data_IF_234412524847
#
_entry.id   IF_234412524847
#
_cell.length_a   1.000
_cell.length_b   1.000
_cell.length_c   1.000
_cell.angle_alpha   90.00
_cell.angle_beta   90.00
_cell.angle_gamma   90.00
#
_symmetry.space_group_name_H-M   'P 1'
#
loop_
_entity.id
_entity.type
_entity.pdbx_description
1 polymer ?
#
# COMPACT_ATOMS: atom_id res chain seq x y z
N UNK A 1 41.45 -37.45 -16.72
CA UNK A 1 40.75 -36.11 -17.04
C UNK A 1 39.11 -36.00 -16.93
N UNK A 2 38.45 -35.42 -16.80
CA UNK A 2 37.13 -34.77 -16.87
C UNK A 2 36.05 -35.21 -16.07
N UNK A 3 35.61 -35.09 -14.81
CA UNK A 3 34.77 -35.36 -13.79
C UNK A 3 33.46 -34.46 -14.28
N UNK A 4 32.36 -34.92 -14.69
CA UNK A 4 31.27 -33.62 -15.24
C UNK A 4 30.19 -33.83 -13.98
N UNK A 5 29.92 -33.19 -12.91
CA UNK A 5 28.90 -33.14 -11.83
C UNK A 5 27.38 -33.08 -11.97
N UNK A 6 27.12 -33.82 -11.39
CA UNK A 6 25.51 -34.48 -10.79
C UNK A 6 25.19 -32.80 -10.20
N UNK A 7 24.27 -31.60 -10.79
CA UNK A 7 24.12 -30.75 -10.39
C UNK A 7 22.06 -30.81 -10.82
N UNK A 8 21.55 -31.13 -10.53
CA UNK A 8 20.33 -30.85 -10.46
C UNK A 8 20.06 -30.39 -8.70
N UNK A 9 20.18 -29.24 -8.79
CA UNK A 9 19.79 -28.64 -7.49
C UNK A 9 18.30 -28.50 -7.34
N UNK A 10 18.06 -29.00 -5.89
CA UNK A 10 16.37 -29.02 -5.51
C UNK A 10 16.69 -27.27 -5.38
N UNK A 11 15.52 -26.94 -6.06
CA UNK A 11 14.80 -25.97 -5.56
C UNK A 11 14.49 -25.73 -4.16
N UNK A 12 15.15 -25.04 -3.03
CA UNK A 12 14.91 -25.34 -1.74
C UNK A 12 13.24 -24.14 -1.90
N UNK A 13 12.77 -24.79 -1.77
CA UNK A 13 11.47 -24.06 -1.21
C UNK A 13 11.21 -23.66 0.12
N UNK A 14 12.13 -22.58 0.50
CA UNK A 14 11.82 -21.94 1.66
C UNK A 14 11.00 -21.75 2.34
N UNK A 15 10.51 -22.17 3.02
CA UNK A 15 9.35 -22.11 4.16
C UNK A 15 9.03 -20.95 4.75
N UNK A 16 9.01 -19.90 4.03
CA UNK A 16 8.26 -18.92 4.59
C UNK A 16 8.16 -18.68 5.92
N UNK A 17 8.80 -18.63 6.77
CA UNK A 17 8.00 -18.24 8.33
C UNK A 17 7.25 -17.93 9.01
N UNK A 18 5.86 -17.76 8.81
CA UNK A 18 4.43 -16.81 9.19
C UNK A 18 4.87 -16.35 10.71
N UNK A 19 4.93 -14.69 10.53
CA UNK A 19 4.78 -14.07 11.62
C UNK A 19 4.08 -14.19 12.76
N UNK A 20 3.69 -14.95 13.60
CA UNK A 20 2.50 -14.97 14.47
C UNK A 20 2.31 -13.22 15.04
N UNK A 21 0.79 -13.28 15.50
CA UNK A 21 0.63 -12.18 15.84
C UNK A 21 1.17 -11.44 16.96
N UNK A 22 1.67 -12.73 18.02
CA UNK A 22 2.57 -12.05 19.32
C UNK A 22 4.01 -11.91 18.81
N UNK A 23 4.59 -12.04 17.88
CA UNK A 23 5.84 -11.46 17.39
C UNK A 23 6.27 -10.26 16.61
N UNK A 24 4.35 -10.03 16.33
CA UNK A 24 4.24 -8.56 15.37
C UNK A 24 3.74 -7.92 16.60
N UNK A 25 3.18 -8.41 17.70
CA UNK A 25 3.13 -6.97 18.68
C UNK A 25 4.47 -6.92 19.66
N UNK A 26 5.27 -7.73 19.80
CA UNK A 26 6.39 -7.44 19.98
C UNK A 26 7.37 -6.10 19.02
N UNK A 27 7.61 -6.61 17.92
CA UNK A 27 7.89 -5.62 16.92
C UNK A 27 7.44 -4.23 17.04
N UNK A 28 6.23 -3.95 17.16
CA UNK A 28 5.30 -2.73 17.82
C UNK A 28 5.89 -2.48 19.09
N UNK A 29 6.19 -3.07 19.70
CA UNK A 29 6.32 -2.21 20.99
C UNK A 29 8.01 -2.18 20.98
N UNK A 30 8.61 -2.94 20.39
CA UNK A 30 10.29 -2.56 20.22
C UNK A 30 9.79 -1.16 19.37
N UNK A 31 9.48 -0.90 18.53
CA UNK A 31 9.33 0.36 17.40
C UNK A 31 8.85 1.21 18.54
N UNK A 32 7.70 1.23 19.42
CA UNK A 32 7.41 2.36 20.32
C UNK A 32 8.54 3.04 21.40
N UNK A 33 9.40 1.82 21.72
CA UNK A 33 10.18 2.13 22.85
C UNK A 33 11.50 2.52 22.18
N UNK A 34 11.77 2.71 21.29
CA UNK A 34 12.92 3.03 20.75
C UNK A 34 12.73 4.37 20.26
N UNK A 35 13.67 5.11 20.85
CA UNK A 35 13.90 7.04 20.96
C UNK A 35 13.78 7.38 19.46
N UNK A 36 13.27 8.09 18.93
CA UNK A 36 13.74 8.20 17.28
C UNK A 36 15.07 8.42 17.26
N UNK A 37 16.17 7.57 17.16
CA UNK A 37 17.29 7.60 16.93
C UNK A 37 17.41 8.66 15.49
N UNK A 38 18.45 9.80 15.29
CA UNK A 38 18.03 10.28 14.13
C UNK A 38 19.03 9.73 12.93
N UNK A 39 18.10 8.86 12.25
CA UNK A 39 18.46 7.89 10.72
C UNK A 39 18.48 9.24 10.06
N UNK A 40 19.72 9.18 9.34
CA UNK A 40 20.00 10.31 8.58
C UNK A 40 18.56 10.86 7.24
N UNK A 41 18.86 12.08 6.41
CA UNK A 41 17.80 12.08 5.55
C UNK A 41 18.07 10.84 4.77
N UNK A 42 19.28 10.88 4.32
CA UNK A 42 19.75 10.08 2.84
C UNK A 42 19.74 8.67 3.30
N UNK A 43 19.57 7.86 4.62
CA UNK A 43 19.09 6.48 5.15
C UNK A 43 17.73 6.48 4.50
N UNK A 44 16.63 7.19 5.29
CA UNK A 44 15.60 7.32 5.41
C UNK A 44 14.88 7.29 3.58
N UNK A 45 15.58 8.02 2.64
CA UNK A 45 15.45 8.08 1.79
C UNK A 45 15.85 6.62 0.76
N UNK A 46 17.08 5.97 1.16
CA UNK A 46 17.11 4.52 0.91
C UNK A 46 16.03 3.48 0.90
N UNK A 47 15.54 3.75 2.49
CA UNK A 47 14.54 2.70 3.48
C UNK A 47 13.35 3.08 2.25
N UNK A 48 12.83 4.05 1.54
CA UNK A 48 11.90 4.53 0.81
C UNK A 48 11.66 3.65 0.08
N UNK A 49 13.18 4.22 -1.13
CA UNK A 49 13.28 3.13 -2.42
C UNK A 49 13.41 1.96 -2.27
N UNK A 50 13.92 1.26 -1.56
CA UNK A 50 13.85 -0.01 -1.16
C UNK A 50 12.49 -0.80 -1.04
N UNK A 51 11.55 -0.23 -0.05
CA UNK A 51 10.02 -0.44 -0.02
C UNK A 51 9.50 -0.14 -1.34
N UNK A 52 9.62 0.61 -2.12
CA UNK A 52 9.20 0.91 -3.41
C UNK A 52 9.57 -0.22 -4.26
N UNK A 53 11.15 -0.53 -4.63
CA UNK A 53 11.36 -1.45 -5.34
C UNK A 53 10.90 -3.19 -5.38
N UNK A 54 11.09 -3.36 -3.41
CA UNK A 54 10.06 -4.26 -2.97
C UNK A 54 8.56 -4.41 -3.51
N UNK A 55 8.28 -3.47 -3.64
CA UNK A 55 6.41 -3.37 -3.99
C UNK A 55 6.29 -3.81 -5.57
N UNK A 56 7.90 -2.91 -6.24
CA UNK A 56 7.42 -3.15 -7.63
C UNK A 56 7.71 -4.56 -7.58
N UNK A 57 8.86 -5.51 -7.25
CA UNK A 57 8.91 -7.06 -7.33
C UNK A 57 7.93 -7.82 -6.82
N UNK A 58 7.00 -7.51 -5.73
CA UNK A 58 5.81 -8.41 -5.94
C UNK A 58 4.44 -8.31 -7.02
N UNK A 59 4.67 -9.61 -7.77
CA UNK A 59 3.84 -9.87 -8.45
C UNK A 59 2.04 -9.55 -8.06
N UNK A 60 1.20 -9.33 -8.52
CA UNK A 60 -0.51 -8.68 -8.12
C UNK A 60 -0.79 -10.52 -8.13
N UNK A 61 -2.07 -10.83 -7.48
CA UNK A 61 -2.66 -11.90 -7.81
C UNK A 61 -2.50 -12.10 -9.85
N UNK A 62 -2.65 -13.34 -9.64
CA UNK A 62 -2.63 -14.22 -10.82
C UNK A 62 -3.50 -13.20 -11.79
N UNK A 63 -3.02 -13.21 -13.29
CA UNK A 63 -3.45 -12.47 -14.11
C UNK A 63 -4.68 -12.68 -14.45
N UNK A 64 -5.50 -11.39 -14.36
CA UNK A 64 -6.95 -11.97 -14.98
C UNK A 64 -7.45 -13.00 -15.86
N UNK A 65 -8.45 -14.06 -15.78
CA UNK A 65 -8.86 -14.95 -16.43
C UNK A 65 -8.69 -14.62 -17.81
N UNK A 66 -8.01 -14.68 -19.03
CA UNK A 66 -8.21 -14.33 -20.77
C UNK A 66 -9.34 -14.23 -20.55
N UNK A 67 -10.05 -12.61 -20.97
CA UNK A 67 -11.36 -12.23 -21.36
C UNK A 67 -11.42 -13.36 -22.59
N UNK A 68 -12.09 -14.40 -22.95
CA UNK A 68 -12.20 -15.43 -24.25
C UNK A 68 -12.36 -14.24 -24.97
N UNK A 69 -11.73 -14.16 -26.14
CA UNK A 69 -12.28 -13.98 -27.55
C UNK A 69 -12.91 -15.37 -27.85
N UNK A 70 -14.36 -14.65 -28.01
CA UNK A 70 -14.81 -15.97 -28.38
C UNK A 70 -16.16 -15.32 -28.68
N UNK A 71 -16.31 -14.35 -29.99
CA UNK A 71 -17.07 -14.43 -30.93
C UNK A 71 -18.73 -13.48 -30.48
N UNK A 72 -18.48 -12.99 -29.16
CA UNK A 72 -19.75 -12.12 -28.49
C UNK A 72 -19.26 -10.81 -28.20
N UNK A 73 -20.02 -9.88 -28.59
CA UNK A 73 -20.20 -8.49 -28.86
C UNK A 73 -20.41 -8.66 -27.23
N UNK A 74 -19.41 -9.03 -25.97
CA UNK A 74 -19.58 -8.45 -24.57
C UNK A 74 -17.99 -7.85 -24.54
N UNK A 75 -17.80 -7.14 -25.03
CA UNK A 75 -17.04 -5.80 -24.37
C UNK A 75 -17.60 -5.20 -23.18
N UNK A 76 -16.86 -5.51 -21.96
CA UNK A 76 -17.44 -5.76 -20.97
C UNK A 76 -18.19 -4.76 -20.82
N UNK A 77 -19.21 -4.94 -19.78
CA UNK A 77 -20.69 -3.97 -19.93
C UNK A 77 -20.11 -3.02 -19.36
N UNK A 78 -19.06 -2.36 -18.80
CA UNK A 78 -18.97 -0.96 -18.61
C UNK A 78 -18.02 -0.40 -19.71
N UNK A 79 -17.22 -1.06 -20.77
CA UNK A 79 -16.38 -0.36 -21.55
C UNK A 79 -16.82 0.51 -22.54
N UNK A 80 -17.89 0.76 -22.92
CA UNK A 80 -18.65 1.88 -23.58
C UNK A 80 -18.51 3.34 -22.46
N UNK A 81 -17.90 3.02 -21.19
CA UNK A 81 -17.81 4.14 -20.11
C UNK A 81 -16.15 4.33 -20.26
N UNK A 82 -15.43 3.59 -21.20
CA UNK A 82 -14.16 3.92 -20.39
C UNK A 82 -13.12 4.17 -21.59
N UNK A 83 -12.72 5.30 -21.94
CA UNK A 83 -11.48 5.59 -22.69
C UNK A 83 -10.24 4.41 -23.10
N UNK A 84 -9.56 3.86 -22.41
CA UNK A 84 -8.51 3.26 -22.58
C UNK A 84 -8.86 2.84 -21.44
N UNK A 85 -8.94 1.56 -21.64
CA UNK A 85 -9.37 0.11 -21.06
C UNK A 85 -7.95 -0.48 -20.46
N UNK A 86 -6.95 -0.44 -21.53
CA UNK A 86 -5.41 -0.59 -20.99
C UNK A 86 -5.05 0.00 -20.28
N UNK A 87 -5.17 0.94 -19.67
CA UNK A 87 -4.66 2.04 -18.99
C UNK A 87 -4.42 1.68 -17.47
N UNK A 88 -3.64 1.12 -16.96
CA UNK A 88 -3.10 0.21 -15.56
C UNK A 88 -2.54 1.16 -14.68
N UNK A 89 -2.39 0.85 -13.42
CA UNK A 89 -1.58 1.13 -12.48
C UNK A 89 -0.03 0.73 -13.11
N UNK A 90 0.91 1.31 -12.89
CA UNK A 90 2.20 1.02 -12.74
C UNK A 90 3.00 1.61 -11.81
N UNK A 91 3.83 0.28 -11.14
CA UNK A 91 5.06 0.94 -10.22
C UNK A 91 5.95 2.13 -10.48
N UNK A 92 6.30 3.18 -9.24
CA UNK A 92 6.68 4.25 -9.97
C UNK A 92 7.97 3.68 -10.07
N UNK A 93 8.45 3.03 -9.07
CA UNK A 93 10.09 2.41 -9.30
C UNK A 93 10.16 2.00 -10.49
N UNK A 94 9.72 1.78 -11.50
CA UNK A 94 9.61 0.87 -12.66
C UNK A 94 9.41 1.49 -13.75
N UNK A 95 9.01 3.17 -13.46
CA UNK A 95 9.41 4.08 -14.71
C UNK A 95 10.22 4.44 -15.46
N UNK A 96 10.45 3.96 -16.45
CA UNK A 96 11.48 4.37 -17.69
C UNK A 96 12.35 5.71 -17.47
N UNK A 97 10.92 6.45 -16.71
CA UNK A 97 11.50 8.26 -16.94
C UNK A 97 11.16 8.81 -15.55
N UNK A 98 12.28 7.78 -14.71
CA UNK A 98 12.24 8.06 -13.08
C UNK A 98 12.64 9.43 -12.41
N UNK A 99 12.82 10.81 -13.97
CA UNK A 99 13.26 12.29 -13.12
C UNK A 99 12.02 12.98 -13.63
N UNK A 100 10.81 11.90 -14.47
CA UNK A 100 9.91 12.89 -14.82
C UNK A 100 8.81 12.97 -14.16
N UNK A 101 8.71 12.30 -12.70
CA UNK A 101 7.81 12.56 -11.70
C UNK A 101 8.67 12.10 -10.70
N UNK A 102 8.91 13.73 -9.72
CA UNK A 102 10.32 13.46 -8.28
C UNK A 102 8.84 12.99 -7.46
N UNK A 103 9.69 11.94 -6.70
CA UNK A 103 9.38 11.83 -5.56
C UNK A 103 7.89 12.94 -5.01
N UNK A 104 6.55 12.23 -4.41
CA UNK A 104 5.70 13.52 -4.08
C UNK A 104 5.83 13.54 -2.21
N UNK A 105 6.83 14.75 -2.02
CA UNK A 105 6.78 15.29 -0.47
C UNK A 105 6.30 16.69 -0.20
N UNK A 106 6.34 17.75 -1.28
CA UNK A 106 5.87 19.35 -0.62
C UNK A 106 4.19 19.24 -0.81
N UNK A 107 3.50 18.96 -0.83
CA UNK A 107 2.13 18.72 -0.71
C UNK A 107 1.09 17.68 0.29
N UNK A 108 0.94 18.07 1.37
CA UNK A 108 -0.20 17.15 2.35
C UNK A 108 -1.53 17.43 2.32
N UNK A 109 -2.12 16.46 2.55
CA UNK A 109 -3.63 17.42 3.15
C UNK A 109 -3.60 18.23 3.95
N UNK A 110 -2.86 17.99 5.27
CA UNK A 110 -3.70 18.35 6.21
C UNK A 110 -2.99 20.39 5.82
N UNK A 111 -1.83 20.50 5.63
CA UNK A 111 -0.97 21.92 4.82
C UNK A 111 -1.70 22.35 3.36
N UNK A 112 -2.24 21.60 2.54
CA UNK A 112 -2.76 22.25 1.84
C UNK A 112 -4.54 21.86 0.58
N UNK A 113 -3.98 20.63 0.83
CA UNK A 113 -5.36 19.21 0.11
C UNK A 113 -6.49 19.95 1.41
N UNK A 114 -6.69 19.50 2.32
CA UNK A 114 -8.48 20.26 2.85
C UNK A 114 -8.46 21.85 2.58
N UNK A 115 -7.51 22.72 2.62
CA UNK A 115 -7.75 24.32 2.68
C UNK A 115 -7.92 24.00 1.32
N UNK A 116 -7.78 23.75 0.07
CA UNK A 116 -7.92 23.80 -1.07
C UNK A 116 -9.37 22.99 -1.54
N UNK A 117 -9.35 21.77 -0.94
CA UNK A 117 -11.33 21.68 -1.69
C UNK A 117 -12.28 22.17 -0.48
N UNK A 118 -11.61 22.66 0.43
CA UNK A 118 -12.73 23.63 1.35
C UNK A 118 -12.89 25.04 0.83
N UNK A 119 -12.05 25.65 0.32
CA UNK A 119 -12.24 26.69 -0.50
C UNK A 119 -13.59 26.50 -2.07
N UNK A 120 -12.61 25.34 -2.38
CA UNK A 120 -13.41 24.83 -3.79
C UNK A 120 -15.20 24.15 -3.42
N UNK A 121 -15.27 23.71 -2.53
CA UNK A 121 -16.32 22.66 -1.87
C UNK A 121 -17.03 22.28 -0.67
N UNK A 122 -16.73 23.37 0.42
CA UNK A 122 -16.83 23.65 1.57
C UNK A 122 -17.13 22.28 2.06
N UNK A 123 -18.92 22.02 1.55
CA UNK A 123 -18.83 21.07 2.90
C UNK A 123 -18.72 19.41 2.73
N UNK A 124 -17.94 19.37 1.46
CA UNK A 124 -16.96 18.26 1.14
C UNK A 124 -16.13 17.99 1.98
N UNK A 125 -15.08 19.16 1.74
CA UNK A 125 -13.87 19.42 2.46
C UNK A 125 -13.81 19.08 3.90
N UNK A 126 -14.83 19.19 4.79
CA UNK A 126 -15.46 18.64 6.39
C UNK A 126 -15.23 17.29 6.33
N UNK A 127 -15.96 16.72 5.32
CA UNK A 127 -16.83 15.00 5.13
C UNK A 127 -15.67 14.35 4.56
N UNK A 128 -14.78 14.91 3.69
CA UNK A 128 -13.22 13.92 3.63
C UNK A 128 -12.43 14.44 4.36
N UNK A 129 -12.30 15.32 5.24
CA UNK A 129 -11.50 15.35 6.57
C UNK A 129 -11.49 14.38 7.70
N UNK A 130 -13.00 14.34 7.80
CA UNK A 130 -13.59 13.87 8.64
C UNK A 130 -13.57 12.09 8.58
N UNK A 131 -13.66 11.59 7.24
CA UNK A 131 -13.42 10.30 6.33
C UNK A 131 -12.76 9.73 6.47
N UNK A 132 -11.08 10.93 6.31
CA UNK A 132 -9.66 10.12 6.71
C UNK A 132 -9.37 10.10 7.77
N UNK A 133 -9.56 10.79 8.68
CA UNK A 133 -9.47 11.03 10.62
C UNK A 133 -9.72 9.72 11.13
N UNK A 134 -11.18 9.52 10.81
CA UNK A 134 -11.83 8.91 11.39
C UNK A 134 -11.16 7.37 10.69
N UNK A 135 -10.84 6.63 9.66
CA UNK A 135 -10.48 5.82 8.82
C UNK A 135 -9.17 5.75 9.34
N UNK A 136 -8.06 6.56 9.70
CA UNK A 136 -6.56 6.41 9.67
C UNK A 136 -6.70 5.79 11.44
N UNK A 137 -7.38 6.65 12.24
CA UNK A 137 -7.51 6.74 13.69
C UNK A 137 -8.41 5.55 14.46
N UNK A 138 -9.29 4.88 13.58
CA UNK A 138 -10.30 3.97 14.01
C UNK A 138 -9.42 2.59 14.83
N UNK A 139 -9.53 2.53 16.07
CA UNK A 139 -8.73 1.24 16.39
C UNK A 139 -10.01 0.81 17.50
N UNK A 140 -9.57 -0.55 17.69
CA UNK A 140 -10.50 -1.29 19.23
C UNK A 140 -9.64 -1.34 19.64
N UNK A 141 -8.56 -1.31 19.97
CA UNK A 141 -7.17 -1.45 20.88
C UNK A 141 -6.86 -3.18 20.76
N UNK A 142 -7.54 -3.61 19.75
CA UNK A 142 -7.08 -5.20 19.22
C UNK A 142 -6.47 -5.55 18.41
N UNK A 143 -5.90 -6.97 18.71
CA UNK A 143 -5.02 -7.42 17.65
C UNK A 143 -5.38 -8.93 17.33
N UNK A 144 -5.43 -9.90 16.70
CA UNK A 144 -5.96 -11.18 16.75
C UNK A 144 -6.87 -11.80 17.52
N UNK A 145 -7.50 -11.29 18.16
CA UNK A 145 -8.42 -11.35 19.25
C UNK A 145 -7.37 -11.13 21.14
N UNK A 146 -6.08 -10.61 20.58
CA UNK A 146 -5.62 -10.08 22.04
C UNK A 146 -6.50 -8.81 22.35
N UNK A 147 -6.44 -8.23 23.52
CA UNK A 147 -6.96 -7.01 23.58
C UNK A 147 -5.81 -5.93 24.43
N UNK A 148 -6.13 -4.38 25.01
CA UNK A 148 -5.10 -3.92 25.11
C UNK A 148 -4.12 -3.13 24.48
N UNK A 149 -4.10 -3.71 22.87
CA UNK A 149 -2.61 -3.40 22.19
C UNK A 149 -3.05 -2.19 21.29
N UNK A 150 -1.94 -1.31 21.62
CA UNK A 150 -1.93 -0.41 20.52
C UNK A 150 -1.20 -0.50 19.17
N UNK A 151 -2.39 -0.74 18.25
CA UNK A 151 -2.11 -0.62 16.66
C UNK A 151 -1.69 0.44 15.93
N UNK A 152 -1.43 1.26 16.18
CA UNK A 152 -0.89 2.81 15.66
C UNK A 152 0.30 3.00 14.86
N UNK A 153 1.40 2.21 14.99
CA UNK A 153 2.58 1.74 14.43
C UNK A 153 1.64 0.66 13.25
N UNK A 154 1.41 -0.39 13.82
CA UNK A 154 0.73 -1.12 12.59
C UNK A 154 0.05 -0.34 11.34
N UNK A 155 -1.10 0.16 12.04
CA UNK A 155 -1.83 1.25 10.95
C UNK A 155 -1.22 1.73 10.13
N UNK A 156 -0.34 2.72 10.56
CA UNK A 156 0.61 3.92 10.08
C UNK A 156 1.55 2.92 9.10
N UNK A 157 1.76 2.14 9.19
CA UNK A 157 2.60 1.59 8.51
C UNK A 157 2.15 0.80 6.99
N UNK A 158 0.70 0.27 7.40
CA UNK A 158 -0.41 0.18 6.30
C UNK A 158 -0.72 1.25 5.38
N UNK A 159 -0.80 2.26 6.43
CA UNK A 159 -1.07 3.72 5.71
C UNK A 159 -0.02 4.46 4.46
N UNK A 160 1.05 4.33 5.26
CA UNK A 160 2.29 4.64 4.40
C UNK A 160 2.74 3.68 3.11
N UNK A 161 2.66 2.34 3.71
CA UNK A 161 2.96 1.29 2.17
C UNK A 161 1.95 1.86 1.45
N UNK A 162 0.76 2.04 1.29
CA UNK A 162 -0.26 2.42 0.11
C UNK A 162 -0.14 3.42 -0.48
N UNK A 163 0.54 4.78 0.15
CA UNK A 163 0.91 6.35 -0.31
C UNK A 163 2.35 5.84 -1.04
N UNK A 164 3.10 4.89 -0.35
CA UNK A 164 4.01 5.07 -1.23
C UNK A 164 4.45 4.14 -2.41
N UNK A 165 3.25 2.91 -2.68
CA UNK A 165 3.05 2.78 -3.83
C UNK A 165 2.95 3.66 -4.94
N UNK A 166 2.48 4.81 -4.40
CA UNK A 166 1.56 5.83 -5.23
C UNK A 166 2.74 6.97 -5.38
N UNK A 167 4.19 7.33 -4.86
CA UNK A 167 5.38 7.48 -4.66
C UNK A 167 5.01 8.75 -3.78
N UNK A 168 4.39 8.59 -2.84
CA UNK A 168 3.69 9.66 -1.44
C UNK A 168 4.96 9.13 -0.45
N UNK A 169 5.94 10.47 0.24
CA UNK A 169 6.47 9.94 0.69
C UNK A 169 6.44 11.05 1.89
N UNK A 170 6.55 10.41 3.15
CA UNK A 170 6.13 11.00 4.43
C UNK A 170 7.77 11.41 5.16
N UNK A 171 8.74 12.17 5.13
CA UNK A 171 9.66 12.40 5.52
C UNK A 171 9.88 12.19 7.19
N UNK A 172 9.13 12.29 8.09
CA UNK A 172 8.43 12.46 9.24
C UNK A 172 8.40 10.71 9.73
N UNK A 173 8.94 9.71 8.70
CA UNK A 173 8.53 8.83 9.03
C UNK A 173 9.53 7.47 8.13
N UNK A 174 9.97 6.44 9.16
CA UNK A 174 10.91 5.15 8.68
C UNK A 174 10.27 4.17 7.83
N UNK A 175 10.32 4.41 7.08
CA UNK A 175 10.07 3.38 6.09
C UNK A 175 10.70 1.96 6.10
N UNK A 176 11.78 2.12 6.94
CA UNK A 176 12.05 0.63 7.45
C UNK A 176 11.20 -0.55 8.30
N UNK A 177 9.77 0.64 9.02
CA UNK A 177 9.27 -0.12 10.10
C UNK A 177 7.90 -0.92 9.28
N UNK A 178 7.70 -0.06 7.80
CA UNK A 178 6.57 -1.34 6.70
C UNK A 178 7.28 -2.79 6.45
N UNK A 179 8.80 -2.33 6.65
CA UNK A 179 9.54 -4.29 6.31
C UNK A 179 9.19 -4.91 7.44
N UNK A 180 9.09 -4.28 8.98
CA UNK A 180 9.10 -4.95 10.39
C UNK A 180 8.27 -5.42 10.22
N UNK A 181 6.62 -4.87 10.29
CA UNK A 181 5.49 -4.57 10.35
C UNK A 181 4.40 -5.15 9.60
N UNK A 182 4.82 -5.31 8.06
CA UNK A 182 4.12 -6.05 7.10
C UNK A 182 4.61 -6.76 6.56
N UNK A 183 4.43 -8.15 6.57
CA UNK A 183 4.60 -9.15 5.96
C UNK A 183 4.16 -9.35 4.52
N UNK A 184 5.05 -10.17 3.34
CA UNK A 184 5.23 -9.98 2.50
C UNK A 184 3.97 -10.33 1.54
N UNK A 185 3.18 -11.41 1.88
CA UNK A 185 1.61 -11.78 1.93
C UNK A 185 0.82 -10.76 1.92
N UNK A 186 0.41 -10.13 3.75
CA UNK A 186 -0.18 -8.77 3.45
C UNK A 186 0.08 -7.12 2.30
N UNK A 187 1.83 -7.31 2.49
CA UNK A 187 1.63 -6.32 1.32
C UNK A 187 1.28 -6.61 -0.24
N UNK A 188 1.45 -7.80 -1.00
CA UNK A 188 0.93 -8.53 -2.01
C UNK A 188 -0.63 -8.44 -1.81
N UNK A 189 -1.32 -8.82 -1.09
CA UNK A 189 -2.70 -8.24 -1.04
C UNK A 189 -3.14 -6.85 -1.06
N UNK A 190 -2.51 -6.17 -0.04
CA UNK A 190 -2.37 -4.56 -0.36
C UNK A 190 -2.90 -3.96 -1.64
N UNK A 191 -1.43 -4.41 -2.38
CA UNK A 191 -0.94 -3.83 -3.49
C UNK A 191 -2.55 -4.63 -4.57
N UNK A 192 -2.92 -6.07 -4.46
CA UNK A 192 -3.49 -6.35 -5.56
C UNK A 192 -5.02 -5.97 -5.14
N UNK A 193 -5.30 -5.21 -3.89
CA UNK A 193 -6.54 -4.65 -3.53
C UNK A 193 -6.57 -3.46 -3.95
N UNK A 194 -5.68 -2.51 -4.23
CA UNK A 194 -5.34 -0.98 -4.28
C UNK A 194 -5.13 -0.92 -5.95
N UNK A 195 -4.34 -1.31 -6.34
CA UNK A 195 -3.72 -1.40 -7.99
C UNK A 195 -4.48 -2.14 -8.74
N UNK A 196 -5.04 -3.36 -8.46
CA UNK A 196 -5.50 -4.51 -9.33
C UNK A 196 -6.43 -5.01 -8.89
N UNK A 197 -7.99 -4.75 -8.17
CA UNK A 197 -9.04 -4.46 -7.60
C UNK A 197 -9.81 -6.31 -8.27
N UNK A 198 -9.81 -6.19 -9.40
CA UNK A 198 -10.20 -7.31 -10.38
C UNK A 198 -9.52 -8.82 -9.75
N UNK A 199 -8.43 -8.53 -9.53
CA UNK A 199 -7.59 -9.83 -9.53
C UNK A 199 -7.56 -10.90 -8.30
N UNK A 200 -8.05 -9.60 -7.25
CA UNK A 200 -8.53 -10.24 -5.87
C UNK A 200 -9.28 -11.35 -5.84
N UNK A 201 -8.97 -12.66 -5.14
CA UNK A 201 -9.82 -13.78 -5.12
C UNK A 201 -9.85 -14.50 -3.29
N UNK A 202 -10.42 -15.32 -3.37
CA UNK A 202 -10.46 -15.74 -1.96
C UNK A 202 -9.12 -16.29 -1.51
N UNK A 203 -8.66 -16.75 -2.02
CA UNK A 203 -7.27 -17.51 -1.73
C UNK A 203 -6.36 -16.39 -1.54
N UNK A 204 -6.33 -15.02 -1.91
CA UNK A 204 -5.74 -13.97 -1.38
C UNK A 204 -5.83 -13.98 -0.14
N UNK A 205 -7.36 -13.54 0.34
CA UNK A 205 -7.98 -13.38 1.50
C UNK A 205 -7.53 -14.16 2.37
N UNK A 206 -8.05 -15.64 1.70
CA UNK A 206 -7.85 -16.11 3.40
C UNK A 206 -5.77 -16.58 3.27
N UNK A 207 -5.12 -16.47 2.65
CA UNK A 207 -3.89 -16.55 2.74
C UNK A 207 -3.19 -15.75 3.82
N UNK A 208 -3.62 -14.17 3.76
CA UNK A 208 -3.20 -13.04 4.63
C UNK A 208 -4.02 -12.76 5.98
N UNK A 209 -3.04 -12.63 7.32
CA UNK A 209 -3.39 -12.13 8.14
C UNK A 209 -4.54 -13.26 8.97
N UNK A 210 -3.80 -14.55 8.76
CA UNK A 210 -4.51 -15.70 9.36
C UNK A 210 -5.34 -15.95 10.82
N UNK A 211 -3.83 -15.34 11.85
CA UNK A 211 -4.29 -14.97 13.23
C UNK A 211 -5.63 -13.92 13.02
N UNK A 212 -5.89 -13.24 12.24
CA UNK A 212 -6.57 -11.78 12.81
C UNK A 212 -7.92 -12.65 11.94
N UNK A 213 -8.94 -11.66 12.84
CA UNK A 213 -10.89 -11.79 12.89
C UNK A 213 -10.90 -11.34 11.86
N UNK A 214 -11.66 -11.64 10.82
CA UNK A 214 -12.79 -10.80 9.92
C UNK A 214 -12.32 -9.73 9.56
N UNK A 215 -13.11 -9.32 10.99
CA UNK A 215 -13.63 -7.59 10.79
C UNK A 215 -12.18 -6.65 10.85
N UNK A 216 -10.95 -7.48 11.08
CA UNK A 216 -9.87 -6.72 11.03
C UNK A 216 -8.94 -6.81 9.43
N UNK A 217 -9.62 -7.75 8.54
CA UNK A 217 -9.46 -7.79 7.50
C UNK A 217 -10.11 -7.01 6.51
N UNK A 218 -11.21 -6.59 7.11
CA UNK A 218 -12.35 -5.75 6.37
C UNK A 218 -11.50 -3.90 6.70
N UNK A 219 -10.88 -4.03 8.07
CA UNK A 219 -10.50 -2.68 8.78
C UNK A 219 -9.45 -2.69 7.57
N UNK A 220 -8.45 -3.58 7.42
CA UNK A 220 -7.12 -2.96 6.44
C UNK A 220 -7.69 -2.49 5.13
N UNK A 221 -9.18 -3.17 4.64
CA UNK A 221 -9.59 -2.67 3.45
C UNK A 221 -10.06 -1.49 3.20
N UNK A 222 -10.11 -0.59 4.63
CA UNK A 222 -10.77 0.50 5.02
C UNK A 222 -9.60 1.71 4.81
N UNK A 223 -8.63 0.66 5.09
CA UNK A 223 -7.52 1.53 5.17
C UNK A 223 -7.50 1.70 3.69
N UNK A 224 -7.53 0.87 2.98
CA UNK A 224 -6.77 0.48 1.70
C UNK A 224 -7.71 1.81 0.88
N UNK A 225 -9.02 2.06 0.91
CA UNK A 225 -9.88 2.68 0.31
C UNK A 225 -9.52 3.89 0.09
N UNK A 226 -8.87 4.18 1.56
CA UNK A 226 -9.14 5.97 2.46
C UNK A 226 -7.37 6.72 1.90
N UNK A 227 -6.67 5.46 2.17
CA UNK A 227 -5.06 5.88 1.99
C UNK A 227 -5.06 6.30 0.42
N UNK A 228 -5.76 5.12 -0.58
CA UNK A 228 -5.65 5.18 -1.93
C UNK A 228 -6.42 6.52 -2.45
N UNK A 229 -7.34 6.85 -1.55
CA UNK A 229 -8.08 8.10 -2.85
C UNK A 229 -7.56 9.30 -1.81
N UNK A 230 -6.97 9.56 -0.83
CA UNK A 230 -6.05 10.43 -0.52
C UNK A 230 -5.31 10.38 -1.24
N UNK A 231 -4.30 9.75 -1.22
CA UNK A 231 -3.09 9.69 -2.69
C UNK A 231 -3.75 10.63 -3.87
N UNK A 232 -4.36 9.71 -4.27
CA UNK A 232 -5.11 10.02 -6.12
C UNK A 232 -5.64 11.68 -6.06
N UNK A 233 -6.65 12.20 -4.76
CA UNK A 233 -6.44 13.11 -4.61
C UNK A 233 -5.91 14.58 -4.60
N UNK A 234 -4.76 13.79 -3.63
CA UNK A 234 -3.63 14.83 -3.71
C UNK A 234 -2.65 15.66 -5.15
N UNK A 235 -2.56 13.78 -5.91
CA UNK A 235 -2.31 14.25 -7.45
C UNK A 235 -2.88 15.55 -8.19
N UNK A 236 -3.91 15.18 -7.98
CA UNK A 236 -4.80 16.33 -8.58
C UNK A 236 -4.93 17.99 -8.06
N UNK A 237 -5.23 17.77 -6.64
CA UNK A 237 -5.28 19.04 -5.80
C UNK A 237 -4.26 19.97 -5.96
N UNK A 238 -2.79 19.36 -6.09
CA UNK A 238 -1.62 19.70 -6.28
C UNK A 238 -1.26 20.20 -7.98
N UNK A 239 -2.14 19.42 -8.71
CA UNK A 239 -2.33 20.22 -9.94
C UNK A 239 -3.42 21.72 -10.24
N UNK A 240 -4.08 21.38 -9.41
CA UNK A 240 -5.22 22.21 -9.69
C UNK A 240 -4.51 23.69 -8.80
N UNK A 241 -3.93 23.53 -7.91
CA UNK A 241 -3.51 24.46 -6.68
C UNK A 241 -1.70 25.79 -7.74
N UNK A 242 -0.77 24.34 -8.66
CA UNK A 242 -0.22 24.55 -9.43
C UNK A 242 -0.89 25.53 -10.60
N UNK A 243 -2.09 25.57 -11.26
CA UNK A 243 -2.95 25.92 -12.54
C UNK A 243 -3.22 27.55 -11.79
N UNK A 244 -3.58 27.56 -10.48
CA UNK A 244 -4.48 28.58 -9.86
C UNK A 244 -3.07 29.67 -9.63
N UNK A 245 -1.65 29.31 -9.76
CA UNK A 245 -0.82 29.97 -9.29
C UNK A 245 0.14 30.59 -10.84
#
# INVERSE_FOLDING_TARGET
DGSAFNRNGAVANESWHEVGVDTLMERMKSLSERTQEECSESEMAKRFERVESQSAELLPAAPPPPLSDSGSNKTTAIGQFVDDPGFLYEDFARRSDASAIPTFRDYSWEDHGYSLVNRLYNDVGNLLDEKFKTAYNLTYYTMGGRRDVDTSKFRRAIWNYIQCMFGIRHDDYDYGEVNQLLERSLKAFIKSACCYPERVNRADYDKVLREFRHSEKVHVNIMILEARMQAELLYALRAVMRYMT
#
